data_IF_908800115083
#
_entry.id   IF_908800115083
#
_cell.length_a   1.000
_cell.length_b   1.000
_cell.length_c   1.000
_cell.angle_alpha   90.00
_cell.angle_beta   90.00
_cell.angle_gamma   90.00
#
_symmetry.space_group_name_H-M   'P 1'
#
loop_
_entity.id
_entity.type
_entity.pdbx_description
1 polymer ?
#
# COMPACT_ATOMS: atom_id res chain seq x y z
N UNK A 1 -18.84 -28.92 32.67
CA UNK A 1 -18.46 -29.93 31.78
C UNK A 1 -16.73 -30.05 32.57
N UNK A 2 -15.75 -31.38 32.90
CA UNK A 2 -14.83 -31.29 32.74
C UNK A 2 -13.72 -30.51 31.87
N UNK A 3 -13.33 -29.42 31.96
CA UNK A 3 -12.03 -28.61 31.20
C UNK A 3 -10.91 -29.64 30.86
N UNK A 4 -10.57 -29.43 29.35
CA UNK A 4 -9.59 -29.94 28.68
C UNK A 4 -8.07 -29.35 29.40
N UNK A 5 -7.86 -30.45 29.86
CA UNK A 5 -6.06 -30.15 30.35
C UNK A 5 -5.20 -29.11 29.27
N UNK A 6 -5.31 -30.11 28.05
CA UNK A 6 -4.88 -28.90 26.88
C UNK A 6 -4.85 -27.71 27.22
N UNK A 7 -6.08 -26.77 26.77
CA UNK A 7 -6.99 -25.85 26.72
C UNK A 7 -6.06 -25.01 27.82
N UNK A 8 -6.46 -25.55 29.03
CA UNK A 8 -5.50 -24.78 30.52
C UNK A 8 -4.63 -24.08 30.30
N UNK A 9 -3.20 -25.32 29.88
CA UNK A 9 -2.03 -25.04 29.16
C UNK A 9 -1.98 -23.92 27.91
N UNK A 10 -2.74 -24.10 27.05
CA UNK A 10 -2.39 -23.14 25.82
C UNK A 10 -3.11 -22.06 27.05
N UNK A 11 -3.84 -21.32 27.37
CA UNK A 11 -4.79 -20.03 27.72
C UNK A 11 -3.41 -19.41 28.62
N UNK A 12 -2.92 -20.43 29.44
CA UNK A 12 -1.70 -19.77 30.04
C UNK A 12 -0.04 -19.09 29.69
N UNK A 13 -0.66 -19.82 28.28
CA UNK A 13 0.98 -19.14 27.31
C UNK A 13 1.08 -17.50 27.16
N UNK A 14 1.82 -17.23 27.40
CA UNK A 14 2.26 -15.37 27.70
C UNK A 14 1.56 -15.12 25.93
N UNK A 15 1.69 -15.74 24.90
CA UNK A 15 0.88 -15.01 23.50
C UNK A 15 -0.44 -14.58 23.83
N UNK A 16 -0.82 -15.17 25.20
CA UNK A 16 -2.78 -14.87 24.95
C UNK A 16 -2.59 -13.64 25.94
N UNK A 17 -1.76 -13.19 26.33
CA UNK A 17 -1.52 -12.06 27.27
C UNK A 17 -1.52 -10.48 26.49
N UNK A 18 -1.32 -11.07 25.28
CA UNK A 18 -0.86 -10.08 24.22
C UNK A 18 -2.59 -9.48 23.66
N UNK A 19 -2.78 -8.41 23.48
CA UNK A 19 -4.58 -7.86 22.82
C UNK A 19 -4.49 -8.05 21.55
N UNK A 20 -5.22 -8.34 21.24
CA UNK A 20 -5.69 -9.12 19.86
C UNK A 20 -6.97 -8.35 19.58
N UNK A 21 -7.51 -7.67 18.70
CA UNK A 21 -8.60 -7.05 18.38
C UNK A 21 -8.79 -7.21 16.96
N UNK A 22 -10.25 -7.49 16.77
CA UNK A 22 -10.69 -7.60 15.03
C UNK A 22 -10.85 -6.68 14.53
N UNK A 23 -10.45 -6.47 13.19
CA UNK A 23 -10.44 -5.26 12.29
C UNK A 23 -11.38 -4.31 12.73
N UNK A 24 -11.43 -3.55 12.56
CA UNK A 24 -12.45 -1.77 13.11
C UNK A 24 -11.58 -0.94 11.90
N UNK A 25 -12.07 -1.32 10.52
CA UNK A 25 -11.63 -0.26 9.73
C UNK A 25 -12.36 1.46 9.51
N UNK A 26 -13.72 1.31 10.10
CA UNK A 26 -14.11 3.12 10.83
C UNK A 26 -13.34 3.53 11.96
N UNK A 27 -12.28 3.52 12.37
CA UNK A 27 -11.55 3.54 13.39
C UNK A 27 -10.01 3.58 13.11
N UNK A 28 -9.81 3.01 11.63
CA UNK A 28 -8.89 2.64 10.80
C UNK A 28 -7.92 1.45 11.52
N UNK A 29 -8.41 0.61 12.43
CA UNK A 29 -7.98 -0.02 13.04
C UNK A 29 -8.21 -1.62 12.25
N UNK A 30 -7.06 -0.86 11.15
CA UNK A 30 -7.12 -2.62 10.14
C UNK A 30 -5.55 -2.50 9.22
N UNK A 31 -4.71 -3.36 9.46
CA UNK A 31 -3.36 -3.20 9.12
C UNK A 31 -3.29 -3.20 7.19
N UNK A 32 -4.16 -3.61 6.43
CA UNK A 32 -3.82 -3.31 5.16
C UNK A 32 -5.54 -2.91 4.54
N UNK A 33 -5.92 -2.82 3.18
CA UNK A 33 -6.79 -3.40 2.43
C UNK A 33 -7.92 -2.74 3.18
N UNK A 34 -8.12 -1.92 3.98
CA UNK A 34 -9.05 -1.32 4.28
C UNK A 34 -10.89 -1.02 2.78
N UNK A 35 -11.61 -1.07 3.17
CA UNK A 35 -12.58 -0.75 2.54
C UNK A 35 -12.53 0.86 2.46
N UNK A 36 -12.27 1.31 3.07
CA UNK A 36 -12.13 2.72 2.74
C UNK A 36 -10.90 3.63 2.31
N UNK A 37 -9.61 2.63 1.90
CA UNK A 37 -8.34 2.91 1.50
C UNK A 37 -8.76 3.36 -0.26
N UNK A 38 -8.22 4.40 -1.22
CA UNK A 38 -8.26 5.14 -2.14
C UNK A 38 -8.28 3.89 -3.07
N UNK A 39 -8.60 4.09 -4.33
CA UNK A 39 -8.30 3.41 -5.48
C UNK A 39 -7.14 4.17 -6.05
N UNK A 40 -6.04 3.27 -6.55
CA UNK A 40 -5.12 4.11 -7.25
C UNK A 40 -5.39 4.60 -8.40
N UNK A 41 -5.83 5.87 -8.69
CA UNK A 41 -6.19 6.94 -10.04
C UNK A 41 -5.00 8.20 -9.62
N UNK A 42 -4.74 8.63 -11.02
CA UNK A 42 -4.32 9.96 -11.05
C UNK A 42 -4.52 10.35 -12.38
N UNK A 43 -5.36 11.82 -12.44
CA UNK A 43 -5.25 12.99 -13.16
C UNK A 43 -4.62 14.11 -13.68
N UNK A 44 -3.66 14.16 -14.82
CA UNK A 44 -3.16 14.95 -15.31
C UNK A 44 -3.60 15.69 -16.33
N UNK A 45 -3.04 17.27 -15.97
CA UNK A 45 -3.70 18.12 -16.61
C UNK A 45 -2.91 19.42 -16.95
N UNK A 46 -2.48 19.43 -18.27
CA UNK A 46 -1.28 20.98 -19.00
C UNK A 46 -0.15 20.45 -17.84
N UNK A 47 0.52 19.29 -17.39
CA UNK A 47 1.54 19.32 -16.60
C UNK A 47 1.03 19.63 -14.69
N UNK A 48 -0.11 19.29 -14.56
CA UNK A 48 -0.50 19.78 -13.19
C UNK A 48 -1.41 18.54 -12.65
N UNK A 49 -1.56 17.92 -11.49
CA UNK A 49 -2.32 17.06 -10.71
C UNK A 49 -3.86 17.55 -10.50
N UNK A 50 -4.75 17.07 -11.53
CA UNK A 50 -6.46 17.55 -10.97
C UNK A 50 -6.82 16.71 -9.97
N UNK A 51 -5.90 14.90 -10.01
CA UNK A 51 -6.58 14.13 -9.43
C UNK A 51 -5.49 13.58 -8.89
N UNK A 52 -6.11 12.66 -7.90
CA UNK A 52 -4.94 11.74 -6.94
C UNK A 52 -5.55 10.93 -6.17
N UNK A 53 -5.56 9.60 -6.31
CA UNK A 53 -6.09 8.55 -5.33
C UNK A 53 -7.47 8.73 -4.88
N UNK A 54 -8.32 9.01 -6.24
CA UNK A 54 -9.84 8.94 -6.01
C UNK A 54 -10.29 10.72 -5.26
N UNK A 55 -9.25 11.58 -4.79
CA UNK A 55 -9.64 12.88 -4.80
C UNK A 55 -9.01 14.10 -5.60
N UNK A 56 -10.05 14.99 -5.80
CA UNK A 56 -9.59 16.11 -6.58
C UNK A 56 -8.99 17.22 -6.30
N UNK A 57 -8.24 17.84 -7.25
CA UNK A 57 -6.92 18.70 -6.67
C UNK A 57 -7.68 20.18 -5.29
N UNK A 58 -9.33 20.01 -5.88
CA UNK A 58 -9.92 21.23 -4.95
C UNK A 58 -9.92 20.85 -3.27
N UNK A 59 -10.02 19.52 -3.15
CA UNK A 59 -10.18 18.79 -2.21
C UNK A 59 -8.89 18.29 -1.28
N UNK A 60 -8.15 18.28 -2.03
CA UNK A 60 -6.37 18.26 -1.30
C UNK A 60 -6.13 18.76 0.08
N UNK A 61 -6.08 17.96 1.22
CA UNK A 61 -5.15 18.36 2.04
C UNK A 61 -3.75 18.88 2.05
N UNK A 62 -3.15 19.02 3.20
CA UNK A 62 -1.59 19.11 3.64
C UNK A 62 -0.87 17.93 2.47
N UNK A 63 -0.95 17.12 3.40
CA UNK A 63 -0.41 15.67 2.64
C UNK A 63 -0.78 15.88 0.84
N UNK A 64 -1.66 15.60 0.48
CA UNK A 64 -2.14 15.41 -0.73
C UNK A 64 -1.11 16.47 -1.38
N UNK A 65 -1.43 18.04 -1.16
CA UNK A 65 -0.68 18.65 -1.82
C UNK A 65 1.06 18.56 -1.63
N UNK A 66 1.61 18.21 -0.36
CA UNK A 66 2.60 18.25 -0.32
C UNK A 66 3.31 17.02 -1.14
N UNK A 67 2.74 15.60 -1.50
CA UNK A 67 2.79 14.67 -2.75
C UNK A 67 2.96 15.23 -3.80
N UNK A 68 1.97 15.93 -4.42
CA UNK A 68 1.51 16.02 -5.56
C UNK A 68 2.78 17.16 -5.91
N UNK A 69 3.28 18.04 -5.20
CA UNK A 69 4.46 19.23 -5.58
C UNK A 69 5.98 18.33 -5.56
N UNK A 70 5.97 17.12 -4.11
CA UNK A 70 7.23 17.02 -3.96
C UNK A 70 7.83 15.74 -4.72
N UNK A 71 6.55 14.75 -4.32
CA UNK A 71 7.06 13.19 -4.20
C UNK A 71 6.54 12.68 -5.42
N UNK A 72 6.15 12.83 -6.41
CA UNK A 72 5.81 12.33 -7.85
C UNK A 72 6.59 13.29 -9.06
N UNK A 73 7.05 12.04 -9.56
CA UNK A 73 7.78 12.21 -10.69
C UNK A 73 6.48 12.54 -11.85
N UNK A 74 5.91 13.18 -11.99
CA UNK A 74 5.00 13.52 -13.61
C UNK A 74 5.89 13.11 -14.59
N UNK A 75 6.31 13.20 -15.28
CA UNK A 75 7.22 12.22 -16.41
C UNK A 75 7.25 10.97 -16.50
N UNK A 76 7.06 10.42 -15.32
CA UNK A 76 7.15 8.74 -15.44
C UNK A 76 5.64 8.36 -15.01
N UNK A 77 5.07 9.20 -14.15
CA UNK A 77 3.91 8.83 -13.30
C UNK A 77 2.47 8.60 -14.74
N UNK A 78 2.95 8.68 -15.94
CA UNK A 78 1.59 8.00 -16.99
C UNK A 78 2.12 6.95 -17.04
N UNK A 79 3.43 6.43 -17.06
CA UNK A 79 3.79 4.93 -17.08
C UNK A 79 3.78 4.12 -16.08
N UNK A 80 3.97 4.49 -14.77
CA UNK A 80 4.06 4.05 -13.96
C UNK A 80 2.38 3.47 -13.33
N UNK A 81 1.39 4.57 -13.64
CA UNK A 81 0.28 4.05 -12.90
C UNK A 81 -0.60 3.35 -14.30
N UNK A 82 -0.11 3.35 -15.55
CA UNK A 82 -0.52 2.28 -16.66
C UNK A 82 -0.48 1.07 -16.70
N UNK A 83 0.71 1.07 -15.80
CA UNK A 83 1.41 -0.69 -15.82
C UNK A 83 0.80 -1.37 -14.56
N UNK A 84 0.34 -2.19 -14.41
CA UNK A 84 -0.29 -3.10 -13.93
C UNK A 84 0.72 -3.39 -12.35
N UNK A 85 0.01 -3.24 -11.28
CA UNK A 85 0.44 -3.08 -10.25
C UNK A 85 1.31 -4.44 -9.88
N UNK A 86 0.78 -5.92 -10.60
CA UNK A 86 1.00 -6.98 -10.20
C UNK A 86 2.33 -7.12 -11.11
N UNK A 87 2.69 -6.74 -12.24
CA UNK A 87 3.73 -6.34 -13.23
C UNK A 87 4.95 -5.71 -12.20
N UNK A 88 4.73 -4.28 -11.29
CA UNK A 88 5.76 -3.64 -11.13
C UNK A 88 5.97 -4.64 -9.68
N UNK A 89 5.25 -5.53 -9.19
CA UNK A 89 5.52 -6.18 -8.11
C UNK A 89 6.48 -7.59 -8.34
N UNK A 90 6.27 -7.75 -9.24
CA UNK A 90 7.05 -8.96 -10.19
C UNK A 90 8.54 -8.49 -10.46
N UNK A 91 8.53 -6.80 -11.25
CA UNK A 91 9.75 -6.60 -10.81
C UNK A 91 10.32 -6.31 -9.75
N UNK A 92 10.33 -6.05 -8.51
CA UNK A 92 10.60 -6.04 -7.38
C UNK A 92 11.33 -7.09 -7.06
N UNK A 93 11.19 -8.11 -7.38
CA UNK A 93 11.57 -9.50 -7.16
C UNK A 93 12.47 -10.55 -7.90
N UNK A 94 12.22 -9.78 -9.48
CA UNK A 94 13.43 -9.93 -10.73
C UNK A 94 14.68 -10.13 -10.44
N UNK A 95 15.49 -10.77 -10.27
CA UNK A 95 17.18 -10.74 -10.11
C UNK A 95 17.05 -10.01 -11.23
N UNK A 96 16.47 -10.11 -12.49
CA UNK A 96 17.11 -9.19 -13.75
C UNK A 96 17.04 -7.85 -14.08
N UNK A 97 15.89 -7.61 -13.31
CA UNK A 97 15.59 -6.27 -13.47
C UNK A 97 16.25 -5.30 -12.16
N UNK A 98 17.14 -3.70 -12.42
CA UNK A 98 17.96 -3.70 -11.85
C UNK A 98 17.18 -2.58 -10.72
N UNK A 99 17.57 -2.40 -9.48
CA UNK A 99 17.02 -1.60 -8.48
C UNK A 99 16.49 0.05 -9.16
N UNK A 100 17.16 0.47 -9.92
CA UNK A 100 17.31 1.82 -10.73
C UNK A 100 16.06 1.95 -11.63
N UNK A 101 15.76 0.59 -12.24
CA UNK A 101 14.36 0.45 -13.28
C UNK A 101 13.13 0.66 -12.60
N UNK A 102 12.97 -0.30 -11.18
CA UNK A 102 12.12 0.09 -10.04
C UNK A 102 11.85 1.03 -9.15
N UNK A 103 12.74 1.91 -8.81
CA UNK A 103 13.12 2.94 -7.97
C UNK A 103 12.24 4.26 -8.85
N UNK A 104 12.72 4.31 -10.50
CA UNK A 104 12.11 5.13 -11.61
C UNK A 104 10.71 5.25 -11.82
N UNK A 105 9.85 3.52 -11.64
CA UNK A 105 8.43 3.41 -11.53
C UNK A 105 7.75 3.80 -10.51
N UNK A 106 8.55 3.72 -9.51
CA UNK A 106 7.60 3.97 -7.83
C UNK A 106 7.98 5.31 -7.56
N UNK A 107 8.94 6.26 -8.18
CA UNK A 107 8.98 7.74 -8.37
C UNK A 107 7.57 8.31 -9.08
N UNK A 108 6.84 7.74 -10.42
CA UNK A 108 5.82 7.74 -10.46
C UNK A 108 4.45 7.40 -10.06
N UNK A 109 4.39 6.53 -9.21
CA UNK A 109 3.34 6.08 -8.29
C UNK A 109 2.93 7.11 -7.13
N UNK A 110 1.52 6.88 -7.49
CA UNK A 110 0.39 7.24 -6.55
C UNK A 110 1.07 6.73 -5.15
N UNK A 111 0.31 6.97 -3.46
CA UNK A 111 0.45 6.32 -2.71
C UNK A 111 -0.17 4.78 -3.01
N UNK A 112 -1.75 4.93 -3.23
CA UNK A 112 -2.76 4.20 -3.31
C UNK A 112 -2.07 2.91 -4.00
N UNK A 113 -1.04 3.24 -5.39
CA UNK A 113 -0.59 2.65 -6.32
C UNK A 113 0.60 1.68 -5.55
N UNK A 114 1.69 2.69 -4.75
CA UNK A 114 2.66 1.80 -4.08
C UNK A 114 1.87 0.64 -3.18
N UNK A 115 0.94 1.26 -2.42
CA UNK A 115 0.21 -0.07 -1.52
C UNK A 115 -0.40 -1.18 -2.29
N UNK A 116 -0.92 -1.26 -3.56
CA UNK A 116 -1.39 -2.02 -4.46
C UNK A 116 -0.48 -2.71 -4.35
N UNK A 117 1.24 -2.35 -5.10
CA UNK A 117 1.76 -3.24 -5.83
C UNK A 117 2.06 -4.33 -4.94
N UNK A 118 2.56 -3.59 -3.30
CA UNK A 118 2.95 -4.65 -2.17
C UNK A 118 2.23 -5.54 -2.09
N UNK A 119 0.73 -4.88 -1.83
CA UNK A 119 -0.14 -6.46 -1.82
C UNK A 119 0.12 -7.82 -2.82
N UNK A 120 0.23 -7.78 -3.65
CA UNK A 120 0.98 -8.60 -4.48
C UNK A 120 1.65 -9.14 -3.87
N UNK A 121 2.67 -8.76 -3.21
CA UNK A 121 4.02 -9.81 -2.59
C UNK A 121 3.08 -10.22 -0.78
N UNK A 122 4.13 -11.53 -1.18
CA UNK A 122 4.23 -12.19 0.37
C UNK A 122 5.58 -11.11 1.01
N UNK A 123 5.56 -12.06 2.38
CA UNK A 123 6.68 -11.69 3.34
C UNK A 123 7.66 -12.15 2.90
N UNK A 124 7.96 -13.31 2.35
CA UNK A 124 9.20 -13.74 1.58
C UNK A 124 9.40 -12.86 0.71
N UNK A 125 8.70 -12.71 -0.55
CA UNK A 125 9.22 -12.05 -1.46
C UNK A 125 9.51 -10.19 -1.40
N UNK A 126 8.73 -9.80 -0.31
CA UNK A 126 9.26 -8.34 0.17
C UNK A 126 10.90 -8.38 1.28
N UNK A 127 11.35 -9.64 1.75
CA UNK A 127 12.47 -9.75 1.90
C UNK A 127 13.92 -10.05 0.91
N UNK A 128 13.04 -10.71 -0.21
CA UNK A 128 14.29 -10.85 -1.15
C UNK A 128 14.76 -9.37 -1.88
#
# INVERSE_FOLDING_TARGET
>A
MARSKRFERRESRDINKETYVSPWPEAGLMVVDSPYDPQPSLLLEAGQVQEMDGRAAADFDMIDQFIVQNCLDLAVAPEAMATPSADIARMIVDINVSRQAVQRLAAGCTPAKLTEIIRHLNVLEMMM
#
